data_IF_052901363570
#
_entry.id   IF_052901363570
#
_cell.length_a   1.000
_cell.length_b   1.000
_cell.length_c   1.000
_cell.angle_alpha   90.00
_cell.angle_beta   90.00
_cell.angle_gamma   90.00
#
_symmetry.space_group_name_H-M   'P 1'
#
loop_
_entity.id
_entity.type
_entity.pdbx_description
1 polymer ?
#
# COMPACT_ATOMS: atom_id res chain seq x y z
N UNK A 1 7.03 -14.84 -9.92
CA UNK A 1 7.20 -13.62 -8.46
C UNK A 1 8.25 -13.01 -9.05
N UNK A 2 9.40 -13.25 -9.71
CA UNK A 2 10.83 -12.21 -9.46
C UNK A 2 10.94 -11.25 -10.38
N UNK A 3 10.17 -11.03 -11.94
CA UNK A 3 9.72 -10.10 -12.62
C UNK A 3 8.89 -9.21 -11.58
N UNK A 4 7.79 -9.16 -10.99
CA UNK A 4 7.32 -8.32 -10.43
C UNK A 4 7.64 -7.81 -9.02
N UNK A 5 8.39 -8.41 -8.18
CA UNK A 5 9.08 -8.02 -6.97
C UNK A 5 9.45 -6.90 -7.77
N UNK A 6 10.98 -6.97 -8.99
CA UNK A 6 11.94 -6.20 -9.00
C UNK A 6 11.26 -5.09 -9.72
N UNK A 7 9.78 -5.15 -10.56
CA UNK A 7 9.34 -4.40 -11.20
C UNK A 7 8.60 -3.38 -10.21
N UNK A 8 7.77 -4.04 -9.11
CA UNK A 8 7.30 -3.11 -7.84
C UNK A 8 8.71 -2.39 -7.38
N UNK A 9 9.44 -2.76 -7.01
CA UNK A 9 10.85 -2.56 -6.03
C UNK A 9 11.32 -1.57 -6.81
N UNK A 10 11.45 -1.61 -8.03
CA UNK A 10 11.92 -0.39 -8.94
C UNK A 10 11.35 1.00 -9.02
N UNK A 11 9.98 0.88 -9.22
CA UNK A 11 9.05 2.11 -9.40
C UNK A 11 8.78 2.89 -7.59
N UNK A 12 8.88 1.95 -6.74
CA UNK A 12 9.08 2.37 -5.37
C UNK A 12 10.19 3.07 -5.11
N UNK A 13 11.35 2.39 -5.70
CA UNK A 13 12.88 3.41 -5.04
C UNK A 13 12.79 4.30 -6.49
N UNK A 14 12.07 4.38 -7.15
CA UNK A 14 12.12 5.52 -8.06
C UNK A 14 11.13 6.52 -7.45
N UNK A 15 10.21 6.15 -6.76
CA UNK A 15 9.02 6.99 -6.30
C UNK A 15 9.42 7.87 -4.71
N UNK A 16 10.74 6.87 -4.04
CA UNK A 16 11.04 7.18 -2.88
C UNK A 16 12.34 8.34 -3.33
N UNK A 17 13.13 7.94 -4.02
CA UNK A 17 14.62 9.50 -4.56
C UNK A 17 13.57 10.51 -4.84
N UNK A 18 12.08 10.57 -5.77
CA UNK A 18 11.85 11.52 -5.81
C UNK A 18 11.02 12.47 -4.90
N UNK A 19 10.46 11.68 -3.94
CA UNK A 19 9.56 12.36 -2.63
C UNK A 19 10.90 12.68 -2.05
N UNK A 20 12.11 11.77 -1.58
CA UNK A 20 13.65 12.41 -0.99
C UNK A 20 14.06 13.86 -1.34
N UNK A 21 14.13 13.95 -3.08
CA UNK A 21 14.44 15.51 -3.50
C UNK A 21 13.44 16.69 -3.34
N UNK A 22 12.35 15.99 -3.48
CA UNK A 22 11.00 16.72 -2.80
C UNK A 22 11.57 17.44 -1.32
N UNK A 23 11.58 16.55 -0.68
CA UNK A 23 12.23 17.09 0.66
C UNK A 23 13.22 17.81 1.02
N UNK A 24 14.40 17.60 0.06
CA UNK A 24 15.51 17.95 0.32
C UNK A 24 15.61 19.86 -0.37
N UNK A 25 14.62 19.65 -1.11
CA UNK A 25 14.74 21.25 -1.27
C UNK A 25 13.62 22.31 -0.52
N UNK A 26 12.32 21.60 -0.16
CA UNK A 26 11.66 21.99 0.72
C UNK A 26 12.41 22.38 2.12
N UNK A 27 13.12 21.44 2.88
CA UNK A 27 14.12 21.19 4.22
C UNK A 27 14.76 22.90 3.96
N UNK A 28 15.02 23.00 3.14
CA UNK A 28 16.53 24.19 2.57
C UNK A 28 15.67 25.38 2.93
N UNK A 29 14.85 25.38 1.97
CA UNK A 29 13.62 26.67 2.08
C UNK A 29 13.24 27.05 3.71
N UNK A 30 12.74 26.17 4.13
CA UNK A 30 11.90 26.01 5.59
C UNK A 30 13.29 26.35 6.41
N UNK A 31 14.15 26.28 6.23
CA UNK A 31 15.49 26.40 7.20
C UNK A 31 16.12 28.06 6.99
N UNK A 32 16.04 28.33 5.89
CA UNK A 32 16.06 29.59 5.48
C UNK A 32 15.29 30.96 6.28
N UNK A 33 14.07 30.38 6.10
CA UNK A 33 13.31 31.34 6.37
C UNK A 33 12.96 31.29 8.29
N UNK A 34 13.63 30.08 8.40
CA UNK A 34 13.40 29.71 10.30
C UNK A 34 14.53 30.79 10.95
N UNK A 35 15.85 30.62 10.01
CA UNK A 35 16.64 31.47 10.32
C UNK A 35 16.83 32.68 10.25
N UNK A 36 15.85 33.36 9.31
CA UNK A 36 15.80 34.57 9.01
C UNK A 36 14.93 35.30 10.21
N UNK A 37 13.19 34.45 10.68
CA UNK A 37 12.58 34.33 11.68
C UNK A 37 13.64 34.36 12.94
N UNK A 38 14.20 33.89 12.95
CA UNK A 38 14.73 33.64 14.69
C UNK A 38 15.77 34.59 14.52
N UNK A 39 16.84 35.29 13.67
CA UNK A 39 17.52 36.27 13.45
C UNK A 39 16.86 37.49 13.87
N UNK A 40 15.64 37.66 13.48
CA UNK A 40 14.82 38.90 13.72
C UNK A 40 14.18 39.38 14.71
N UNK A 41 14.13 38.03 15.76
CA UNK A 41 13.39 38.14 16.93
C UNK A 41 14.53 38.49 18.13
N UNK A 42 14.13 39.84 18.54
CA UNK A 42 14.75 40.16 19.64
C UNK A 42 14.75 39.72 21.26
N UNK A 43 14.17 38.95 21.59
CA UNK A 43 13.53 38.22 22.78
C UNK A 43 13.93 37.37 23.16
N UNK A 44 14.78 36.35 21.91
CA UNK A 44 15.52 35.01 22.45
C UNK A 44 16.85 35.39 22.34
N UNK A 45 17.44 34.48 23.13
CA UNK A 45 18.74 34.06 23.75
C UNK A 45 19.26 32.96 22.27
N UNK A 46 20.56 33.51 22.21
CA UNK A 46 21.50 32.69 21.29
C UNK A 46 20.65 31.40 21.42
N UNK A 47 20.81 30.41 22.42
CA UNK A 47 20.77 28.96 22.89
C UNK A 47 19.32 29.10 22.53
N UNK A 48 18.70 29.57 22.74
CA UNK A 48 17.26 29.05 22.26
C UNK A 48 16.65 29.00 20.69
N UNK A 49 17.34 30.06 20.10
CA UNK A 49 17.25 30.23 18.59
C UNK A 49 18.13 29.13 18.05
N UNK A 50 19.07 28.27 18.54
CA UNK A 50 20.14 27.52 18.31
C UNK A 50 19.56 26.11 18.25
N UNK A 51 18.40 25.87 19.90
CA UNK A 51 17.84 25.09 19.91
C UNK A 51 16.49 24.76 19.07
N UNK A 52 15.95 25.92 18.97
CA UNK A 52 15.14 25.92 17.75
C UNK A 52 15.34 25.41 16.41
N UNK A 53 16.53 25.65 15.96
CA UNK A 53 16.62 25.15 14.60
C UNK A 53 17.04 23.87 14.56
N UNK A 54 17.85 23.25 15.48
CA UNK A 54 18.17 21.68 16.00
C UNK A 54 16.94 20.75 15.86
N UNK A 55 15.66 21.67 16.63
CA UNK A 55 14.59 20.71 16.60
C UNK A 55 13.79 20.51 14.96
N UNK A 56 14.02 21.60 13.93
CA UNK A 56 13.79 21.73 12.86
C UNK A 56 14.55 21.00 12.30
N UNK A 57 15.48 21.02 11.83
CA UNK A 57 16.53 19.57 11.38
C UNK A 57 16.30 18.52 11.86
N UNK A 58 15.53 17.72 13.28
CA UNK A 58 15.77 16.90 13.55
C UNK A 58 14.00 16.31 13.17
N UNK A 59 13.26 17.44 12.63
CA UNK A 59 12.08 16.57 12.33
C UNK A 59 12.11 16.58 11.10
N UNK A 60 13.16 17.79 9.80
CA UNK A 60 13.63 17.11 8.74
C UNK A 60 13.95 15.82 8.86
N UNK A 61 14.88 15.31 9.29
CA UNK A 61 15.55 14.07 9.45
C UNK A 61 14.33 12.76 9.48
N UNK A 62 13.63 13.04 10.41
CA UNK A 62 12.31 12.33 10.56
C UNK A 62 11.56 12.25 9.68
N UNK A 63 11.21 12.75 8.84
CA UNK A 63 10.41 13.02 7.48
C UNK A 63 11.14 12.18 6.46
N UNK A 64 12.60 12.36 6.53
CA UNK A 64 13.51 11.66 5.62
C UNK A 64 13.37 10.50 6.17
N UNK A 65 13.89 9.41 6.96
CA UNK A 65 13.65 8.33 7.99
C UNK A 65 12.21 8.01 7.20
N UNK A 66 11.14 8.27 7.56
CA UNK A 66 9.93 7.73 7.30
C UNK A 66 9.60 7.44 5.63
N UNK A 67 10.36 8.24 4.83
CA UNK A 67 10.00 8.33 3.05
C UNK A 67 11.23 6.22 3.14
N UNK A 68 12.15 6.23 3.61
CA UNK A 68 12.73 5.13 3.92
C UNK A 68 12.59 4.42 3.96
N UNK A 69 12.16 4.66 5.25
CA UNK A 69 11.31 3.07 5.99
C UNK A 69 10.21 2.33 5.08
N UNK A 70 9.27 3.35 4.66
CA UNK A 70 8.09 3.09 4.13
C UNK A 70 8.49 2.29 2.83
N UNK A 71 10.02 2.68 1.95
CA UNK A 71 10.36 2.13 0.86
C UNK A 71 10.98 1.00 1.39
N UNK A 72 11.19 0.62 2.04
CA UNK A 72 12.30 -0.69 2.71
C UNK A 72 10.86 -1.86 3.30
N UNK A 73 9.78 -0.92 3.84
CA UNK A 73 9.07 -2.13 4.13
C UNK A 73 8.28 -2.52 2.75
N UNK A 74 7.90 -1.65 1.85
CA UNK A 74 7.95 -2.37 0.38
C UNK A 74 8.67 -3.53 -0.17
N UNK A 75 9.86 -3.37 -0.32
CA UNK A 75 10.96 -4.14 -0.38
C UNK A 75 11.00 -5.56 0.53
N UNK A 76 10.63 -5.29 1.70
CA UNK A 76 10.66 -6.72 2.62
C UNK A 76 9.02 -7.33 2.42
N UNK A 77 8.09 -6.77 1.99
CA UNK A 77 6.85 -7.29 1.32
C UNK A 77 7.15 -8.04 0.24
N UNK A 78 7.36 -7.54 -0.47
CA UNK A 78 8.01 -8.01 -2.01
C UNK A 78 8.79 -9.49 -1.84
N UNK A 79 10.03 -8.87 -0.85
CA UNK A 79 10.90 -10.00 -0.87
C UNK A 79 10.34 -11.39 -0.03
N UNK A 80 9.24 -11.28 1.14
CA UNK A 80 9.01 -11.89 1.71
C UNK A 80 8.25 -12.78 1.00
N UNK A 81 6.65 -12.39 -0.12
CA UNK A 81 6.28 -12.99 -0.92
C UNK A 81 6.55 -13.87 -2.12
N UNK A 82 7.74 -13.39 -2.98
CA UNK A 82 9.12 -13.64 -3.51
C UNK A 82 9.70 -15.46 -2.75
N UNK A 83 10.20 -15.24 -1.98
CA UNK A 83 10.96 -15.89 -0.82
C UNK A 83 9.75 -17.16 -0.50
N UNK A 84 9.21 -16.96 -0.13
CA UNK A 84 7.94 -18.10 -0.22
C UNK A 84 7.17 -18.18 -1.26
N UNK A 85 7.14 -17.90 -2.28
CA UNK A 85 6.81 -18.27 -3.77
C UNK A 85 5.40 -18.32 -3.82
N UNK A 86 4.76 -17.19 -2.69
CA UNK A 86 3.22 -16.79 -2.94
C UNK A 86 2.76 -15.43 -3.81
N UNK A 87 1.79 -15.41 -3.91
CA UNK A 87 1.34 -14.14 -4.58
C UNK A 87 1.27 -13.40 -2.95
N UNK A 88 0.92 -11.50 -2.94
CA UNK A 88 0.76 -10.80 -2.52
C UNK A 88 -0.35 -11.24 -0.98
N UNK A 89 -0.45 -11.64 -0.12
CA UNK A 89 -1.91 -11.34 0.85
C UNK A 89 -2.64 -10.01 0.69
N UNK A 90 -3.79 -10.17 1.39
CA UNK A 90 -4.87 -8.94 1.09
C UNK A 90 -4.23 -7.78 2.03
N UNK A 91 -3.44 -7.98 3.42
CA UNK A 91 -2.79 -7.01 4.12
C UNK A 91 -1.71 -6.60 3.87
N UNK A 92 -1.28 -7.19 3.18
CA UNK A 92 0.50 -6.90 2.31
C UNK A 92 0.27 -5.58 1.24
N UNK A 93 -1.24 -6.26 0.39
CA UNK A 93 -1.52 -5.41 -0.45
C UNK A 93 -2.16 -3.67 0.00
N UNK A 94 -2.52 -3.94 1.17
CA UNK A 94 -3.79 -3.02 1.83
C UNK A 94 -2.16 -1.59 2.16
N UNK A 95 -1.55 -2.42 2.79
CA UNK A 95 0.18 -1.90 3.34
C UNK A 95 0.65 -1.55 2.92
N UNK A 96 1.04 -1.86 1.39
CA UNK A 96 2.10 -1.38 0.09
C UNK A 96 0.94 0.10 -0.38
N UNK A 97 -0.55 0.28 -0.80
CA UNK A 97 -1.08 0.98 -0.99
C UNK A 97 -1.22 2.25 -0.21
N UNK A 98 -1.05 2.22 1.02
CA UNK A 98 -1.08 3.02 2.35
C UNK A 98 0.38 3.59 2.05
N UNK A 99 1.05 3.00 1.80
CA UNK A 99 2.50 3.26 1.60
C UNK A 99 2.47 4.31 0.42
N UNK A 100 2.17 4.06 -0.55
CA UNK A 100 1.92 4.18 -1.78
C UNK A 100 1.34 6.08 -1.86
N UNK A 101 0.33 5.98 -0.50
CA UNK A 101 -0.50 7.15 -0.43
C UNK A 101 0.31 7.84 0.29
N UNK A 102 1.02 7.59 1.27
CA UNK A 102 1.57 8.00 1.91
C UNK A 102 2.55 9.12 1.60
N UNK A 103 3.24 8.11 0.51
CA UNK A 103 4.59 8.93 -0.31
C UNK A 103 3.70 10.00 -0.96
N UNK A 104 2.81 9.42 -1.97
CA UNK A 104 2.03 10.43 -2.84
C UNK A 104 1.81 12.11 -1.97
N UNK A 105 0.93 11.81 -1.09
CA UNK A 105 0.61 13.06 0.09
C UNK A 105 1.75 13.51 0.21
N UNK A 106 2.76 12.88 1.00
CA UNK A 106 3.90 14.02 1.16
C UNK A 106 5.02 14.79 0.05
N UNK A 107 4.76 14.33 -1.03
CA UNK A 107 4.97 14.65 -2.26
C UNK A 107 4.06 16.24 -2.71
N UNK A 108 2.92 15.90 -2.65
CA UNK A 108 1.76 16.79 -3.41
C UNK A 108 2.22 18.24 -2.31
N UNK A 109 1.89 17.79 -0.97
CA UNK A 109 2.07 18.53 0.52
C UNK A 109 3.86 19.31 0.53
N UNK A 110 4.35 18.58 0.03
CA UNK A 110 6.01 19.08 -0.25
C UNK A 110 6.32 20.33 -1.29
N UNK A 111 6.07 19.52 -2.42
CA UNK A 111 5.84 20.75 -3.86
C UNK A 111 5.26 21.49 -4.73
N UNK A 112 4.14 21.19 -4.78
CA UNK A 112 3.38 21.57 -5.36
C UNK A 112 2.08 22.92 -4.72
N UNK A 113 2.07 24.02 -6.01
CA UNK A 113 0.98 24.97 -5.89
C UNK A 113 0.15 24.48 -6.88
N UNK A 114 0.34 24.63 -8.06
CA UNK A 114 -0.41 24.43 -9.11
C UNK A 114 -1.15 22.77 -9.51
N UNK A 115 -1.97 22.74 -10.33
CA UNK A 115 -3.19 22.14 -10.36
C UNK A 115 -2.97 21.37 -11.27
N UNK A 116 -1.62 21.94 -12.31
CA UNK A 116 -1.07 20.82 -13.00
C UNK A 116 -0.16 19.89 -12.52
N UNK A 117 1.23 20.19 -11.48
CA UNK A 117 1.81 19.43 -10.97
C UNK A 117 0.98 18.37 -9.92
N UNK A 118 -0.01 18.67 -9.58
CA UNK A 118 -0.76 17.87 -8.84
C UNK A 118 -1.62 16.32 -9.58
N UNK A 119 -2.07 17.61 -10.68
CA UNK A 119 -2.39 16.12 -11.51
C UNK A 119 -1.13 15.11 -12.40
N UNK A 120 -0.33 15.37 -12.88
CA UNK A 120 0.93 14.79 -13.13
C UNK A 120 1.39 14.40 -12.34
N UNK A 121 1.57 14.44 -11.20
CA UNK A 121 1.95 13.19 -10.16
C UNK A 121 0.62 12.19 -9.68
N UNK A 122 -0.35 12.54 -9.63
CA UNK A 122 -1.57 12.16 -9.46
C UNK A 122 -1.86 10.71 -10.73
N UNK A 123 -1.74 11.50 -11.98
CA UNK A 123 -1.30 10.85 -13.54
C UNK A 123 -0.38 9.55 -13.23
N UNK A 124 0.95 9.63 -12.36
CA UNK A 124 1.71 8.62 -11.98
C UNK A 124 1.71 7.68 -11.76
N UNK A 125 1.01 8.13 -10.58
CA UNK A 125 0.55 7.42 -9.36
C UNK A 125 -0.87 6.39 -9.88
N UNK A 126 -1.28 6.55 -10.63
CA UNK A 126 -2.63 6.19 -10.72
C UNK A 126 -2.21 4.60 -12.27
N UNK A 127 -1.17 5.22 -12.98
CA UNK A 127 -0.05 4.32 -13.55
C UNK A 127 0.17 3.32 -12.69
N UNK A 128 1.27 4.07 -12.07
CA UNK A 128 2.05 2.89 -10.99
C UNK A 128 1.10 1.70 -10.68
N UNK A 129 -0.15 2.06 -9.70
CA UNK A 129 -0.96 1.27 -9.29
C UNK A 129 -1.67 0.32 -10.31
N UNK A 130 -2.62 0.80 -11.62
CA UNK A 130 -2.55 0.14 -12.64
C UNK A 130 -2.00 -0.62 -12.76
N UNK A 131 -0.58 -0.60 -12.98
CA UNK A 131 0.31 -1.45 -13.49
C UNK A 131 0.67 -2.98 -12.69
N UNK A 132 0.38 -2.24 -11.37
CA UNK A 132 1.08 -3.22 -10.24
C UNK A 132 -0.14 -4.05 -10.47
N UNK A 133 -1.41 -3.91 -10.27
CA UNK A 133 -2.62 -4.45 -9.96
C UNK A 133 -2.98 -4.97 -11.18
N UNK A 134 -2.71 -5.33 -11.99
CA UNK A 134 -2.84 -5.99 -13.47
C UNK A 134 -1.79 -7.13 -13.39
N UNK A 135 -0.67 -6.67 -13.43
CA UNK A 135 0.40 -7.97 -13.54
C UNK A 135 0.15 -8.75 -12.36
N UNK A 136 -0.53 -8.39 -10.86
CA UNK A 136 -0.91 -9.68 -10.07
C UNK A 136 -2.08 -10.03 -10.05
N UNK A 137 -3.51 -9.61 -11.09
CA UNK A 137 -4.18 -10.27 -11.57
C UNK A 137 -3.98 -11.01 -12.80
N UNK A 138 -3.35 -11.16 -13.76
CA UNK A 138 -2.92 -11.79 -14.23
C UNK A 138 -2.30 -13.17 -13.94
N UNK A 139 -1.30 -12.85 -12.88
CA UNK A 139 -1.11 -14.09 -12.04
C UNK A 139 -1.76 -14.99 -11.29
N UNK A 140 -2.91 -14.53 -10.52
CA UNK A 140 -3.76 -14.68 -9.88
C UNK A 140 -4.53 -15.75 -11.20
N UNK A 141 -4.71 -15.50 -11.90
CA UNK A 141 -5.76 -15.91 -13.17
C UNK A 141 -5.07 -17.55 -13.57
N UNK A 142 -3.54 -16.98 -13.56
CA UNK A 142 -2.74 -17.98 -14.32
C UNK A 142 -2.48 -19.40 -13.19
N UNK A 143 -2.64 -19.19 -11.64
CA UNK A 143 -2.31 -19.53 -10.90
C UNK A 143 -3.48 -20.94 -10.89
N UNK A 144 -5.05 -19.57 -10.82
CA UNK A 144 -6.14 -20.35 -10.53
C UNK A 144 -6.66 -21.31 -12.23
N UNK A 145 -6.23 -20.95 -13.40
CA UNK A 145 -6.32 -22.16 -14.32
C UNK A 145 -5.36 -23.40 -14.29
N UNK A 146 -4.12 -22.80 -13.69
CA UNK A 146 -3.29 -24.02 -13.55
C UNK A 146 -4.07 -25.18 -12.97
N UNK A 147 -4.32 -24.59 -11.43
CA UNK A 147 -5.17 -25.51 -10.65
C UNK A 147 -6.36 -26.18 -10.92
N UNK A 148 -7.06 -25.57 -11.76
CA UNK A 148 -8.05 -26.00 -12.51
C UNK A 148 -7.64 -27.12 -13.67
N UNK A 149 -6.73 -27.28 -14.41
CA UNK A 149 -6.10 -28.08 -15.04
C UNK A 149 -5.86 -29.41 -14.62
N UNK A 150 -5.03 -28.98 -13.38
CA UNK A 150 -4.15 -30.16 -12.34
C UNK A 150 -5.54 -30.71 -12.12
N UNK A 151 -6.65 -30.48 -11.10
CA UNK A 151 -7.79 -30.76 -10.80
C UNK A 151 -8.65 -31.30 -11.31
N UNK A 152 -8.73 -30.79 -13.20
CA UNK A 152 -9.74 -31.66 -14.32
C UNK A 152 -8.81 -33.14 -14.53
N UNK A 153 -7.59 -32.96 -14.52
CA UNK A 153 -7.20 -33.95 -15.16
C UNK A 153 -7.12 -34.85 -14.29
N UNK A 154 -6.73 -34.50 -12.76
CA UNK A 154 -7.26 -36.01 -11.56
C UNK A 154 -8.80 -36.53 -11.84
N UNK A 155 -9.43 -35.51 -12.25
CA UNK A 155 -10.89 -36.06 -11.94
C UNK A 155 -11.05 -37.17 -13.01
N UNK A 156 -10.42 -36.80 -13.90
CA UNK A 156 -10.13 -37.77 -15.53
C UNK A 156 -9.57 -39.12 -15.24
N UNK A 157 -8.25 -39.07 -14.48
CA UNK A 157 -7.40 -39.87 -13.60
C UNK A 157 -8.12 -40.87 -13.09
N UNK A 158 -8.93 -40.47 -11.94
CA UNK A 158 -9.61 -41.01 -11.08
C UNK A 158 -11.23 -41.92 -12.01
N UNK A 159 -11.71 -40.95 -12.61
CA UNK A 159 -12.76 -41.77 -13.57
C UNK A 159 -12.32 -42.80 -14.60
N UNK A 160 -11.22 -42.81 -14.91
CA UNK A 160 -10.44 -44.05 -15.91
C UNK A 160 -10.33 -45.10 -15.19
N UNK A 161 -9.64 -44.99 -13.91
CA UNK A 161 -8.95 -45.95 -13.09
C UNK A 161 -10.44 -46.92 -12.39
N UNK A 162 -11.42 -46.16 -12.10
CA UNK A 162 -12.91 -46.74 -12.07
C UNK A 162 -13.50 -47.64 -13.09
N UNK A 163 -13.67 -47.01 -14.05
CA UNK A 163 -14.23 -47.61 -15.02
C UNK A 163 -13.47 -48.87 -15.57
N UNK A 164 -11.77 -48.50 -15.69
CA UNK A 164 -11.41 -49.80 -16.26
C UNK A 164 -11.48 -51.10 -15.16
N UNK A 165 -11.23 -50.67 -13.84
CA UNK A 165 -11.91 -52.05 -12.79
C UNK A 165 -12.93 -52.66 -12.66
N UNK A 166 -14.03 -51.64 -12.83
CA UNK A 166 -15.47 -52.12 -13.52
C UNK A 166 -15.40 -52.69 -14.53
N UNK A 167 -14.68 -52.43 -15.89
CA UNK A 167 -14.35 -53.08 -16.92
C UNK A 167 -13.55 -54.62 -16.48
N UNK A 168 -12.76 -54.32 -16.04
CA UNK A 168 -12.13 -56.20 -15.59
C UNK A 168 -13.24 -56.93 -14.90
N UNK A 169 -13.97 -56.23 -13.52
CA UNK A 169 -15.00 -57.62 -12.71
C UNK A 169 -16.30 -57.99 -13.42
N UNK A 170 -16.67 -56.69 -14.84
CA UNK A 170 -17.65 -57.62 -16.16
C UNK A 170 -17.05 -58.77 -17.09
N UNK A 171 -15.79 -58.16 -17.82
CA UNK A 171 -15.56 -58.72 -18.79
C UNK A 171 -14.42 -59.82 -18.38
N UNK A 172 -13.85 -59.81 -17.52
CA UNK A 172 -13.24 -60.78 -17.14
C UNK A 172 -12.86 -61.45 -16.44
N UNK A 173 -13.45 -61.06 -15.29
CA UNK A 173 -14.20 -62.22 -13.70
C UNK A 173 -15.40 -62.47 -13.77
N UNK A 174 -16.34 -61.94 -14.98
CA UNK A 174 -17.74 -61.73 -14.85
C UNK A 174 -18.78 -61.69 -13.21
N UNK A 175 -18.06 -60.84 -12.53
CA UNK A 175 -18.88 -61.35 -11.10
C UNK A 175 -19.71 -59.81 -10.68
N UNK A 176 -19.74 -59.05 -11.79
CA UNK A 176 -20.54 -58.47 -11.85
C UNK A 176 -21.35 -58.36 -12.94
N UNK A 177 -22.83 -58.11 -12.59
CA UNK A 177 -23.54 -57.83 -14.24
C UNK A 177 -23.71 -56.63 -15.07
N UNK A 178 -24.08 -56.47 -16.39
CA UNK A 178 -23.91 -55.50 -17.00
C UNK A 178 -24.94 -54.34 -16.94
N UNK A 179 -25.74 -54.06 -15.66
CA UNK A 179 -26.29 -53.26 -15.64
C UNK A 179 -25.56 -52.63 -14.43
N UNK A 180 -25.04 -53.58 -13.29
CA UNK A 180 -24.10 -52.89 -12.05
C UNK A 180 -22.55 -52.26 -12.87
N UNK A 181 -22.24 -52.88 -13.83
CA UNK A 181 -20.76 -52.21 -15.14
C UNK A 181 -21.57 -50.85 -14.91
N UNK A 182 -22.75 -50.71 -15.75
CA UNK A 182 -23.44 -49.05 -16.42
C UNK A 182 -23.21 -48.48 -15.10
N UNK A 183 -24.28 -48.90 -13.71
CA UNK A 183 -23.99 -47.97 -12.44
C UNK A 183 -23.05 -47.56 -12.26
N UNK A 184 -21.80 -48.59 -12.25
CA UNK A 184 -20.67 -47.79 -11.78
C UNK A 184 -19.68 -46.76 -12.80
N UNK A 185 -20.34 -46.92 -14.22
CA UNK A 185 -19.30 -46.37 -15.18
C UNK A 185 -20.19 -44.30 -15.18
N UNK A 186 -21.53 -44.86 -14.97
CA UNK A 186 -22.23 -43.85 -14.99
C UNK A 186 -22.11 -43.13 -13.09
N UNK A 187 -21.59 -43.55 -12.09
CA UNK A 187 -21.84 -42.48 -11.01
C UNK A 187 -19.80 -42.13 -10.99
N UNK A 188 -19.27 -43.29 -11.73
CA UNK A 188 -17.88 -41.99 -12.02
C UNK A 188 -17.58 -41.25 -12.76
N UNK A 189 -18.41 -41.52 -14.06
CA UNK A 189 -18.89 -39.87 -14.70
C UNK A 189 -19.85 -38.80 -14.18
N UNK A 190 -20.32 -38.94 -13.72
CA UNK A 190 -21.37 -38.15 -12.29
C UNK A 190 -20.15 -37.58 -11.70
N UNK A 191 -19.30 -38.02 -10.50
CA UNK A 191 -18.10 -37.86 -9.62
C UNK A 191 -17.43 -36.77 -10.59
N UNK A 192 -16.72 -37.22 -11.47
CA UNK A 192 -15.61 -36.49 -12.67
C UNK A 192 -16.24 -35.33 -12.53
N UNK A 193 -17.88 -35.36 -13.21
CA UNK A 193 -18.06 -34.02 -14.17
C UNK A 193 -18.41 -32.96 -12.22
N UNK A 194 -18.68 -33.45 -11.35
CA UNK A 194 -19.14 -32.52 -10.36
C UNK A 194 -18.05 -31.94 -10.15
N UNK A 195 -16.94 -32.71 -9.90
CA UNK A 195 -15.30 -32.43 -9.12
C UNK A 195 -14.85 -31.06 -10.22
N UNK A 196 -15.14 -31.42 -11.70
CA UNK A 196 -14.72 -30.56 -12.66
C UNK A 196 -15.69 -29.14 -12.63
N UNK A 197 -16.64 -29.57 -12.40
CA UNK A 197 -17.52 -28.10 -12.23
C UNK A 197 -17.34 -27.05 -10.75
N UNK A 198 -17.10 -27.91 -10.09
CA UNK A 198 -16.58 -27.48 -8.59
C UNK A 198 -15.06 -26.72 -8.61
N UNK A 199 -14.28 -27.39 -9.61
CA UNK A 199 -13.19 -26.34 -9.65
C UNK A 199 -13.45 -25.18 -10.52
N UNK A 200 -14.46 -25.37 -11.53
CA UNK A 200 -15.12 -24.59 -12.66
C UNK A 200 -15.15 -23.06 -11.75
N UNK A 201 -16.08 -23.25 -10.70
CA UNK A 201 -16.76 -22.79 -9.94
C UNK A 201 -15.94 -21.71 -9.36
N UNK A 202 -14.50 -22.31 -8.75
CA UNK A 202 -13.53 -21.84 -7.42
C UNK A 202 -12.84 -21.13 -8.62
N UNK A 203 -12.03 -21.35 -9.98
CA UNK A 203 -11.56 -21.04 -10.68
C UNK A 203 -12.21 -19.27 -10.92
N UNK A 204 -13.29 -19.34 -11.38
CA UNK A 204 -14.70 -18.10 -11.84
C UNK A 204 -14.36 -17.20 -10.82
N UNK A 205 -14.44 -17.61 -9.40
CA UNK A 205 -14.88 -17.29 -8.24
C UNK A 205 -13.83 -16.00 -7.88
N UNK A 206 -12.49 -17.02 -8.13
CA UNK A 206 -10.98 -16.32 -8.21
C UNK A 206 -10.73 -15.09 -9.47
N UNK A 207 -11.21 -15.45 -9.89
CA UNK A 207 -10.94 -14.53 -11.78
C UNK A 207 -11.78 -13.26 -11.09
N UNK A 208 -12.89 -13.34 -10.67
CA UNK A 208 -14.16 -12.17 -10.71
C UNK A 208 -13.67 -11.66 -9.04
N UNK A 209 -12.97 -12.13 -8.32
CA UNK A 209 -11.84 -11.36 -7.11
C UNK A 209 -10.99 -10.75 -7.60
N UNK A 210 -9.82 -11.03 -8.41
CA UNK A 210 -9.21 -10.27 -8.96
C UNK A 210 -9.34 -9.38 -9.60
N UNK A 211 -10.33 -9.34 -10.51
CA UNK A 211 -11.01 -8.37 -11.45
C UNK A 211 -11.67 -7.30 -10.31
N UNK A 212 -12.25 -7.37 -9.36
CA UNK A 212 -12.83 -6.43 -8.28
C UNK A 212 -11.96 -5.34 -7.75
N UNK A 213 -11.03 -6.26 -7.35
CA UNK A 213 -9.73 -5.48 -6.80
C UNK A 213 -9.33 -4.74 -7.66
N UNK A 214 -8.97 -5.07 -8.73
CA UNK A 214 -8.32 -4.03 -10.12
C UNK A 214 -9.15 -2.47 -9.65
N UNK A 215 -10.57 -3.08 -10.62
CA UNK A 215 -11.57 -1.92 -10.27
C UNK A 215 -11.50 -1.06 -9.20
N UNK A 216 -11.75 -1.88 -8.07
CA UNK A 216 -11.29 -0.97 -7.16
C UNK A 216 -10.15 0.23 -6.82
N UNK A 217 -9.18 -0.62 -7.04
CA UNK A 217 -7.79 0.29 -6.46
C UNK A 217 -7.89 1.00 -7.76
N UNK A 218 -8.22 1.39 -8.86
CA UNK A 218 -8.68 2.49 -9.92
C UNK A 218 -9.61 3.19 -9.60
N UNK A 219 -10.69 3.03 -8.73
CA UNK A 219 -11.48 4.43 -8.02
C UNK A 219 -11.57 4.87 -7.08
N UNK A 220 -10.28 4.31 -5.97
CA UNK A 220 -9.64 4.47 -5.41
C UNK A 220 -8.73 5.57 -5.51
N UNK A 221 -7.86 5.35 -6.41
CA UNK A 221 -6.93 6.34 -7.02
C UNK A 221 -7.92 7.56 -7.76
N UNK A 222 -8.71 7.66 -8.52
CA UNK A 222 -9.78 8.48 -9.39
C UNK A 222 -9.64 9.19 -7.67
N UNK A 223 -10.75 8.67 -6.67
CA UNK A 223 -11.09 9.31 -6.00
C UNK A 223 -9.86 10.46 -5.13
N UNK A 224 -8.52 9.79 -4.73
CA UNK A 224 -7.60 10.49 -3.96
C UNK A 224 -7.24 11.54 -4.90
N UNK A 225 -7.31 11.55 -6.24
CA UNK A 225 -6.79 12.18 -7.19
C UNK A 225 -8.37 13.31 -6.90
N UNK A 226 -9.04 13.77 -7.14
CA UNK A 226 -10.11 14.36 -6.37
C UNK A 226 -9.49 15.37 -4.95
N UNK A 227 -9.44 14.52 -4.10
CA UNK A 227 -9.25 14.86 -2.48
C UNK A 227 -7.86 16.12 -2.61
N UNK A 228 -6.96 15.12 -3.65
CA UNK A 228 -5.59 16.42 -3.68
C UNK A 228 -5.56 17.69 -3.98
N UNK A 229 -6.52 17.42 -5.37
CA UNK A 229 -7.13 18.68 -5.95
C UNK A 229 -7.77 19.92 -4.83
N UNK A 230 -8.42 19.08 -4.27
CA UNK A 230 -9.39 19.65 -3.18
C UNK A 230 -8.96 20.95 -2.00
N UNK A 231 -7.35 19.95 -1.79
CA UNK A 231 -6.84 19.67 -0.96
C UNK A 231 -5.37 20.59 -0.82
N UNK A 232 -5.15 20.84 -1.93
CA UNK A 232 -4.35 22.24 -2.64
C UNK A 232 -4.95 23.36 -2.70
N UNK A 233 -6.22 23.63 -3.29
CA UNK A 233 -7.39 24.34 -3.49
C UNK A 233 -7.20 25.17 -1.95
N UNK A 234 -7.60 24.28 -1.05
CA UNK A 234 -7.91 24.94 0.33
C UNK A 234 -6.19 25.64 1.08
N UNK A 235 -5.02 24.69 1.05
CA UNK A 235 -3.78 25.20 1.12
C UNK A 235 -3.19 26.45 0.40
N UNK A 236 -3.51 26.56 -0.55
CA UNK A 236 -3.15 27.68 -1.24
C UNK A 236 -3.96 29.21 -0.45
N UNK A 237 -5.16 28.85 0.10
CA UNK A 237 -5.85 30.11 0.64
C UNK A 237 -4.97 29.88 1.88
N UNK A 238 -4.43 28.33 2.22
CA UNK A 238 -4.25 28.45 3.81
C UNK A 238 -2.46 28.92 4.32
N UNK A 239 -1.55 29.57 3.08
CA UNK A 239 -0.38 29.96 3.41
C UNK A 239 0.13 30.88 4.42
N UNK A 240 -0.68 31.70 4.54
CA UNK A 240 -0.84 32.69 6.06
C UNK A 240 -0.71 32.18 6.82
N UNK A 241 -1.55 30.62 7.30
CA UNK A 241 -2.08 30.15 8.94
C UNK A 241 -0.81 29.05 8.92
N UNK A 242 -0.16 27.97 7.61
CA UNK A 242 1.38 27.75 7.90
C UNK A 242 1.86 28.80 8.39
N UNK A 243 2.41 30.11 8.22
CA UNK A 243 3.37 30.71 8.48
C UNK A 243 2.82 30.95 10.18
N UNK A 244 1.77 31.72 10.56
CA UNK A 244 1.24 31.39 11.81
C UNK A 244 1.48 30.25 12.82
N UNK A 245 1.08 29.07 11.85
CA UNK A 245 1.78 27.96 12.54
C UNK A 245 3.07 27.86 13.19
N UNK A 246 3.80 27.82 11.67
CA UNK A 246 5.17 28.15 12.44
C UNK A 246 5.29 28.82 13.44
N UNK A 247 5.06 29.84 13.72
CA UNK A 247 5.29 31.06 14.47
C UNK A 247 4.93 30.90 15.78
N UNK A 248 3.52 30.09 16.25
CA UNK A 248 3.15 29.63 17.26
C UNK A 248 3.96 28.63 17.68
N UNK A 249 4.23 27.45 17.01
CA UNK A 249 5.24 26.47 17.13
C UNK A 249 6.47 26.69 18.05
N UNK A 250 6.80 27.79 17.08
CA UNK A 250 8.47 28.38 17.55
C UNK A 250 8.33 28.76 19.06
N UNK A 251 7.01 29.54 19.56
CA UNK A 251 6.81 30.09 20.34
C UNK A 251 6.33 29.18 21.07
N UNK A 252 5.63 27.67 21.09
CA UNK A 252 5.80 26.79 21.96
C UNK A 252 7.35 26.50 22.49
N UNK A 253 7.66 25.96 21.88
CA UNK A 253 9.28 25.81 21.62
C UNK A 253 9.80 26.27 22.81
N UNK A 254 9.93 27.52 22.22
CA UNK A 254 10.44 28.53 23.15
C UNK A 254 10.06 28.65 24.77
N UNK A 255 8.67 28.65 24.98
CA UNK A 255 7.87 28.38 26.07
C UNK A 255 8.01 27.12 26.72
N UNK A 256 8.47 26.24 26.20
CA UNK A 256 8.78 24.77 27.06
C UNK A 256 10.30 25.11 27.12
N UNK A 257 11.23 25.73 26.54
CA UNK A 257 12.42 25.86 26.63
C UNK A 257 12.94 26.94 28.61
N UNK A 258 12.04 27.70 28.17
CA UNK A 258 11.90 28.67 29.07
C UNK A 258 11.29 28.19 30.83
N UNK A 259 10.72 27.28 30.58
CA UNK A 259 9.59 26.62 31.82
C UNK A 259 10.75 25.15 32.06
N UNK A 260 11.48 24.42 31.00
CA UNK A 260 12.64 23.30 31.63
C UNK A 260 13.66 24.12 31.85
N UNK A 261 14.43 25.50 31.96
CA UNK A 261 15.42 26.04 31.99
C UNK A 261 15.80 27.36 33.32
N UNK A 262 14.23 27.74 32.97
CA UNK A 262 14.52 28.96 33.28
C UNK A 262 13.70 29.16 35.05
N UNK A 263 13.35 27.82 35.37
CA UNK A 263 13.08 27.39 37.10
C UNK A 263 14.12 26.57 37.27
N UNK A 264 14.47 26.51 38.43
CA UNK A 264 15.69 25.05 39.09
C UNK A 264 14.42 24.44 39.49
N UNK A 265 14.58 23.11 38.92
CA UNK A 265 13.91 22.11 39.71
C UNK A 265 12.24 22.12 39.52
N UNK A 266 12.37 20.97 38.15
CA UNK A 266 11.74 19.49 38.65
C UNK A 266 11.09 19.08 37.07
N UNK A 267 11.23 17.91 37.00
CA UNK A 267 11.45 17.08 35.62
C UNK A 267 9.90 17.03 35.13
N UNK A 268 9.73 17.17 33.98
CA UNK A 268 8.65 16.55 32.84
C UNK A 268 9.47 16.22 31.93
N UNK A 269 9.21 15.14 31.06
CA UNK A 269 9.61 14.69 29.65
C UNK A 269 8.91 15.66 28.39
N UNK A 270 9.69 15.85 27.10
CA UNK A 270 8.96 16.17 25.81
C UNK A 270 7.26 16.13 26.15
N UNK A 271 6.73 16.97 25.26
CA UNK A 271 5.10 16.25 25.03
C UNK A 271 5.44 15.67 23.96
N UNK A 272 5.24 13.77 23.80
CA UNK A 272 5.21 13.37 23.01
C UNK A 272 3.82 13.56 21.95
N UNK A 273 4.15 14.19 20.63
CA UNK A 273 3.31 14.06 19.56
C UNK A 273 1.98 13.14 19.51
N UNK A 274 1.20 13.45 20.20
CA UNK A 274 -0.12 12.86 19.71
C UNK A 274 -0.22 12.85 18.10
N UNK A 275 -0.32 11.63 17.39
CA UNK A 275 -1.17 11.82 16.06
C UNK A 275 -2.52 12.02 15.57
N UNK A 276 -2.67 13.29 15.54
CA UNK A 276 -3.96 13.71 15.58
C UNK A 276 -4.96 12.68 15.49
N UNK A 277 -5.96 12.58 16.18
CA UNK A 277 -7.22 12.35 16.31
C UNK A 277 -7.91 12.86 15.44
N UNK A 278 -9.02 12.29 14.34
CA UNK A 278 -10.26 12.32 13.59
C UNK A 278 -10.84 13.35 13.83
N UNK A 279 -11.23 14.61 13.55
CA UNK A 279 -12.24 15.44 13.58
C UNK A 279 -13.52 15.01 13.86
N UNK A 280 -14.28 14.65 15.07
CA UNK A 280 -15.43 14.03 15.53
C UNK A 280 -16.49 15.10 14.92
N UNK A 281 -16.44 15.22 13.18
CA UNK A 281 -17.81 16.33 12.30
C UNK A 281 -18.26 14.88 11.28
N UNK A 282 -18.31 13.87 11.78
CA UNK A 282 -19.12 13.08 10.74
C UNK A 282 -20.05 12.25 11.53
N UNK A 283 -21.24 12.65 12.16
CA UNK A 283 -22.28 12.63 13.45
C UNK A 283 -22.74 12.92 12.75
N UNK A 284 -23.70 12.71 11.56
CA UNK A 284 -25.27 13.31 11.36
C UNK A 284 -25.84 12.16 10.16
#
# INVERSE_FOLDING_TARGET
NKKIKDDTTKQYTSMAKSVLSSLKDRHQEERVEAVKALKSNKDLSQKDKDEALKKLDEKHKAEIEKVKDDNDRVKQIMSNASKEKRALTRDEKREINEINDRMYNTKINKTTKSEDEITAINKRRSKQRHDITTKEMNQTIKAAEKEFKDTKKNAEKKRNSKVHNAEVQYKKLGVISKDEYNKIVNNADKERDKTIEQARKKKEGVIKNATLQKDESVKASKKQKEINIENAQKETRGVGKAFEGLNNWLKGAIGWVKRVFGNKEKTSSPPQFKPGSIPENAKG
#
